data_IF_430125415513
#
_entry.id   IF_430125415513
#
_cell.length_a   1.000
_cell.length_b   1.000
_cell.length_c   1.000
_cell.angle_alpha   90.00
_cell.angle_beta   90.00
_cell.angle_gamma   90.00
#
_symmetry.space_group_name_H-M   'P 1'
#
loop_
_entity.id
_entity.type
_entity.pdbx_description
1 polymer ?
#
# COMPACT_ATOMS: atom_id res chain seq x y z
N UNK A 1 -7.37 -15.99 -5.88
CA UNK A 1 -7.77 -14.59 -6.40
C UNK A 1 -7.36 -13.89 -5.23
N UNK A 2 -6.63 -12.53 -5.40
CA UNK A 2 -5.77 -11.54 -4.66
C UNK A 2 -6.53 -10.43 -4.77
N UNK A 3 -7.35 -10.02 -3.61
CA UNK A 3 -8.29 -8.61 -4.30
C UNK A 3 -7.14 -7.43 -3.99
N UNK A 4 -6.87 -6.41 -4.67
CA UNK A 4 -5.82 -5.17 -4.77
C UNK A 4 -7.06 -4.17 -3.98
N UNK A 5 -6.62 -3.42 -3.08
CA UNK A 5 -7.37 -2.28 -2.13
C UNK A 5 -6.73 -1.14 -2.50
N UNK A 6 -7.25 0.38 -2.69
CA UNK A 6 -6.82 1.23 -2.44
C UNK A 6 -7.32 2.28 -1.59
N UNK A 7 -6.91 3.24 -1.23
CA UNK A 7 -8.20 3.99 -0.38
C UNK A 7 -7.72 5.97 -0.85
N UNK A 8 -8.10 6.35 -0.73
CA UNK A 8 -8.08 7.99 -1.15
C UNK A 8 -8.67 8.54 0.36
N UNK A 9 -8.13 9.41 1.44
CA UNK A 9 -8.47 9.97 2.64
C UNK A 9 -8.44 11.32 2.32
N UNK A 10 -9.02 11.85 3.67
CA UNK A 10 -8.90 13.36 4.58
C UNK A 10 -7.61 14.31 4.74
N UNK A 11 -6.35 12.95 5.14
CA UNK A 11 -5.66 12.93 5.48
C UNK A 11 -4.66 11.99 5.97
N UNK A 12 -3.76 11.93 6.42
CA UNK A 12 -3.00 11.01 7.57
C UNK A 12 -3.49 10.03 8.63
N UNK A 13 -4.26 10.62 9.03
CA UNK A 13 -5.66 10.15 10.27
C UNK A 13 -6.47 9.36 9.98
N UNK A 14 -6.94 9.20 8.70
CA UNK A 14 -7.98 8.60 8.10
C UNK A 14 -8.94 9.46 7.36
N UNK A 15 -10.55 9.37 7.69
CA UNK A 15 -11.27 9.68 6.69
C UNK A 15 -11.54 9.48 5.23
N UNK A 16 -12.27 8.45 4.90
CA UNK A 16 -12.23 7.95 3.69
C UNK A 16 -13.04 8.71 2.79
N UNK A 17 -12.51 9.01 1.77
CA UNK A 17 -13.24 9.60 0.46
C UNK A 17 -13.24 8.71 -0.85
N UNK A 18 -12.73 7.86 -1.47
CA UNK A 18 -12.52 7.22 -1.88
C UNK A 18 -12.21 5.71 -1.74
N UNK A 19 -12.90 4.26 -2.15
CA UNK A 19 -11.85 3.26 -2.33
C UNK A 19 -12.02 2.47 -3.72
N UNK A 20 -11.23 1.91 -3.97
CA UNK A 20 -11.16 1.08 -5.26
C UNK A 20 -10.81 -0.81 -4.86
N UNK A 21 -11.17 -1.59 -5.96
CA UNK A 21 -10.53 -2.53 -6.05
C UNK A 21 -10.54 -3.11 -7.34
N UNK A 22 -9.17 -3.80 -7.49
CA UNK A 22 -9.14 -4.93 -8.81
C UNK A 22 -8.99 -6.23 -8.34
N UNK A 23 -8.76 -7.04 -9.00
CA UNK A 23 -9.22 -8.50 -8.40
C UNK A 23 -7.68 -8.92 -9.41
N UNK A 24 -6.47 -9.55 -8.87
CA UNK A 24 -5.59 -10.70 -9.90
C UNK A 24 -6.09 -11.91 -9.83
N UNK A 25 -6.46 -12.67 -10.89
CA UNK A 25 -6.84 -14.35 -11.34
C UNK A 25 -5.79 -14.60 -12.17
N UNK A 26 -4.89 -15.47 -12.08
CA UNK A 26 -4.51 -16.57 -13.26
C UNK A 26 -3.27 -15.36 -13.89
N UNK A 27 -2.78 -14.08 -13.17
CA UNK A 27 -2.06 -12.96 -13.57
C UNK A 27 -2.48 -11.82 -14.32
N UNK A 28 -4.11 -11.60 -14.40
CA UNK A 28 -4.61 -11.13 -15.13
C UNK A 28 -5.66 -10.18 -14.13
N UNK A 29 -5.38 -8.64 -14.46
CA UNK A 29 -6.64 -7.72 -13.97
C UNK A 29 -7.71 -7.73 -14.07
N UNK A 30 -8.79 -8.07 -13.48
CA UNK A 30 -10.03 -8.39 -13.54
C UNK A 30 -10.94 -7.50 -12.64
N UNK A 31 -11.65 -7.21 -12.92
CA UNK A 31 -13.52 -7.09 -11.88
C UNK A 31 -13.07 -5.35 -11.20
N UNK A 32 -12.83 -4.37 -11.87
CA UNK A 32 -12.13 -2.88 -11.48
C UNK A 32 -13.50 -2.47 -10.71
N UNK A 33 -13.40 -2.33 -9.58
CA UNK A 33 -14.68 -1.28 -9.12
C UNK A 33 -14.19 0.12 -7.89
N UNK A 34 -14.89 0.73 -8.30
CA UNK A 34 -14.37 2.35 -7.01
C UNK A 34 -15.52 2.74 -6.64
N UNK A 35 -15.56 3.42 -5.23
CA UNK A 35 -16.64 4.25 -5.30
C UNK A 35 -15.70 5.92 -4.40
N UNK A 36 -16.90 6.64 -4.58
CA UNK A 36 -16.60 7.85 -3.84
C UNK A 36 -17.42 7.26 -2.60
N UNK A 37 -16.71 7.78 -1.60
CA UNK A 37 -17.35 7.88 0.05
C UNK A 37 -17.84 9.39 0.76
N UNK A 38 -18.40 9.48 1.82
CA UNK A 38 -18.53 10.74 2.37
C UNK A 38 -18.06 10.19 3.71
N UNK A 39 -16.21 10.76 4.00
CA UNK A 39 -15.87 10.99 4.79
C UNK A 39 -16.86 11.34 5.92
N UNK A 40 -16.41 10.80 7.59
CA UNK A 40 -16.24 11.64 8.79
C UNK A 40 -16.21 12.86 9.09
N UNK A 41 -15.09 13.33 8.41
CA UNK A 41 -14.15 14.74 8.73
C UNK A 41 -14.30 15.66 7.53
N UNK A 42 -13.44 16.79 7.56
CA UNK A 42 -13.25 17.57 6.41
C UNK A 42 -11.99 17.54 5.87
N UNK A 43 -11.73 17.07 4.50
CA UNK A 43 -11.00 16.86 3.82
C UNK A 43 -9.50 18.17 4.15
N UNK A 44 -8.19 17.63 4.35
CA UNK A 44 -7.26 18.45 4.10
C UNK A 44 -6.76 18.75 3.28
N UNK A 45 -6.07 20.40 3.31
CA UNK A 45 -6.11 20.83 1.33
C UNK A 45 -5.34 19.73 0.89
N UNK A 46 -3.93 19.53 1.97
CA UNK A 46 -3.04 18.73 1.01
C UNK A 46 -3.17 17.69 1.30
N UNK A 47 -4.41 16.71 1.38
CA UNK A 47 -5.00 15.11 0.43
C UNK A 47 -5.69 15.70 -0.56
N UNK A 48 -6.16 16.92 -0.56
CA UNK A 48 -7.03 17.55 -1.81
C UNK A 48 -6.55 17.75 -3.05
N UNK A 49 -5.01 18.97 -2.22
CA UNK A 49 -3.98 18.86 -3.47
C UNK A 49 -3.65 17.53 -4.14
N UNK A 50 -3.84 16.45 -3.55
CA UNK A 50 -2.55 15.01 -4.25
C UNK A 50 -3.87 14.66 -4.91
N UNK A 51 -5.04 14.32 -4.09
CA UNK A 51 -5.86 12.99 -4.68
C UNK A 51 -7.14 13.88 -6.02
N UNK A 52 -7.38 15.54 -5.55
CA UNK A 52 -8.59 16.30 -6.06
C UNK A 52 -9.49 15.49 -5.95
N UNK A 53 -10.16 15.07 -4.94
CA UNK A 53 -11.32 14.88 -4.50
C UNK A 53 -12.04 15.88 -3.78
N UNK A 54 -12.75 16.66 -4.07
CA UNK A 54 -13.41 18.18 -3.49
C UNK A 54 -14.62 17.71 -2.16
N UNK A 55 -14.70 18.33 -1.27
CA UNK A 55 -15.83 18.00 -0.27
C UNK A 55 -17.48 18.04 -1.39
N UNK A 56 -17.33 18.87 -2.16
CA UNK A 56 -18.83 18.82 -3.09
C UNK A 56 -18.72 17.11 -3.62
N UNK A 57 -18.00 16.89 -4.37
CA UNK A 57 -17.62 15.71 -4.65
C UNK A 57 -18.61 14.17 -4.40
N UNK A 58 -18.32 14.17 -2.54
CA UNK A 58 -18.32 13.53 -1.92
C UNK A 58 -19.61 13.70 -0.61
N UNK A 59 -20.01 14.85 -0.82
CA UNK A 59 -21.03 15.36 0.23
C UNK A 59 -22.48 14.30 0.40
N UNK A 60 -22.63 13.94 -1.18
CA UNK A 60 -23.82 13.25 -1.22
C UNK A 60 -23.45 11.62 -1.16
N UNK A 61 -22.06 11.32 -1.13
CA UNK A 61 -21.82 9.61 -1.37
C UNK A 61 -22.46 9.15 0.08
N UNK A 62 -22.64 7.57 0.05
CA UNK A 62 -22.55 7.01 1.29
C UNK A 62 -21.82 6.68 2.26
N UNK A 63 -21.61 6.16 2.94
CA UNK A 63 -20.81 6.17 4.06
C UNK A 63 -19.71 4.89 4.29
N UNK A 64 -18.53 4.91 4.44
CA UNK A 64 -17.97 3.51 3.81
C UNK A 64 -18.34 2.31 4.94
N UNK A 65 -19.63 2.58 5.30
CA UNK A 65 -19.64 0.84 6.27
C UNK A 65 -21.17 0.71 5.48
N UNK A 66 -21.86 1.49 4.52
CA UNK A 66 -22.27 0.69 3.77
C UNK A 66 -22.20 0.68 2.25
N UNK A 67 -20.64 0.85 2.10
CA UNK A 67 -19.87 0.85 0.53
C UNK A 67 -19.23 -0.74 0.92
N UNK A 68 -18.69 -0.64 1.84
CA UNK A 68 -17.05 -2.09 2.19
C UNK A 68 -17.90 -2.88 2.37
N UNK A 69 -18.99 -3.67 2.16
CA UNK A 69 -19.70 -5.11 2.01
C UNK A 69 -19.15 -5.48 0.70
N UNK A 70 -19.25 -4.59 -0.39
CA UNK A 70 -19.33 -4.82 -1.56
C UNK A 70 -17.34 -5.36 -2.17
N UNK A 71 -16.89 -5.25 -1.07
CA UNK A 71 -15.31 -5.39 -1.15
C UNK A 71 -14.95 -6.30 -0.58
N UNK A 72 -15.63 -7.20 0.20
CA UNK A 72 -15.64 -8.53 0.77
C UNK A 72 -15.63 -9.59 -0.25
N UNK A 73 -15.27 -11.26 0.31
CA UNK A 73 -15.21 -12.53 -0.84
C UNK A 73 -13.56 -12.37 -1.21
N UNK A 74 -13.15 -11.80 -0.68
CA UNK A 74 -11.17 -12.69 -1.34
C UNK A 74 -10.84 -12.92 0.69
N UNK A 75 -10.30 -14.44 0.20
CA UNK A 75 -9.39 -14.54 1.41
C UNK A 75 -7.78 -13.47 1.55
N UNK A 76 -7.70 -13.05 0.16
CA UNK A 76 -6.39 -12.13 0.53
C UNK A 76 -6.80 -10.57 -0.01
N UNK A 77 -6.30 -9.65 0.67
CA UNK A 77 -6.03 -8.33 0.49
C UNK A 77 -4.71 -7.72 0.29
N UNK A 78 -4.61 -7.28 -0.72
CA UNK A 78 -3.46 -6.56 -1.22
C UNK A 78 -3.53 -4.97 -1.15
N UNK A 79 -2.17 -4.71 -0.35
CA UNK A 79 -1.97 -2.92 -0.69
C UNK A 79 -0.62 -2.72 -1.02
N UNK A 80 -0.94 -1.42 -1.14
CA UNK A 80 0.92 -0.48 -1.07
C UNK A 80 1.02 0.13 0.18
N UNK A 81 1.35 -0.51 1.25
CA UNK A 81 1.32 0.12 2.52
C UNK A 81 -0.21 -0.64 3.27
N UNK A 82 0.02 -1.13 3.02
CA UNK A 82 -1.30 -1.96 3.42
C UNK A 82 -1.86 -1.75 5.26
N UNK A 83 -0.83 -1.56 5.95
CA UNK A 83 -1.00 -1.37 7.38
C UNK A 83 -1.73 0.08 7.34
N UNK A 84 -1.49 1.29 6.61
CA UNK A 84 -2.11 2.21 5.96
C UNK A 84 -3.73 2.09 6.02
N UNK A 85 -4.34 1.27 5.08
CA UNK A 85 -5.16 1.17 4.33
C UNK A 85 -6.17 0.23 4.95
N UNK A 86 -5.75 -0.72 6.11
CA UNK A 86 -6.04 -1.83 6.98
C UNK A 86 -6.74 -0.62 8.39
N UNK A 87 -5.93 0.02 8.39
CA UNK A 87 -6.01 0.71 9.97
C UNK A 87 -6.86 1.81 10.00
N UNK A 88 -7.33 2.39 8.42
CA UNK A 88 -8.50 3.65 7.93
C UNK A 88 -10.00 2.92 7.83
N UNK A 89 -10.16 1.55 6.95
CA UNK A 89 -10.68 0.91 6.60
C UNK A 89 -11.68 0.16 7.82
N UNK A 90 -12.84 0.05 7.78
CA UNK A 90 -13.24 -1.07 8.81
C UNK A 90 -13.01 -2.33 8.26
N UNK A 91 -13.13 -3.22 9.56
CA UNK A 91 -12.50 -4.61 9.34
C UNK A 91 -12.85 -5.40 8.09
N UNK A 92 -11.91 -6.15 7.41
CA UNK A 92 -11.99 -6.79 6.46
C UNK A 92 -11.50 -8.24 6.87
N UNK A 93 -12.99 -9.55 6.29
CA UNK A 93 -12.83 -10.44 6.79
C UNK A 93 -11.50 -11.06 5.73
N UNK A 94 -10.23 -10.92 6.12
CA UNK A 94 -9.44 -11.61 5.34
C UNK A 94 -7.91 -11.53 5.39
N UNK A 95 -6.88 -11.97 4.78
CA UNK A 95 -5.23 -11.91 5.19
C UNK A 95 -5.35 -11.04 4.25
N UNK A 96 -4.08 -9.80 4.94
CA UNK A 96 -3.41 -8.60 4.47
C UNK A 96 -1.97 -9.03 3.74
N UNK A 97 -1.56 -8.58 2.61
CA UNK A 97 -0.32 -8.66 2.09
C UNK A 97 -0.43 -7.15 1.39
N UNK A 98 0.91 -6.89 1.92
CA UNK A 98 1.96 -5.49 1.65
C UNK A 98 3.03 -5.65 0.62
N UNK A 99 2.61 -4.80 -0.45
CA UNK A 99 3.43 -4.82 -1.33
C UNK A 99 4.88 -3.95 -1.71
N UNK A 100 4.80 -3.14 -0.33
CA UNK A 100 6.18 -2.71 0.01
C UNK A 100 6.76 -3.19 0.41
N UNK A 101 6.01 -4.04 1.65
CA UNK A 101 6.96 -4.88 2.24
C UNK A 101 7.94 -5.79 1.40
N UNK A 102 6.92 -6.63 0.74
CA UNK A 102 7.51 -7.43 -0.74
C UNK A 102 8.83 -7.07 -1.01
N UNK A 103 8.04 -5.55 -1.78
CA UNK A 103 9.25 -5.47 -2.58
C UNK A 103 10.41 -4.81 -2.14
N UNK A 104 10.44 -4.73 -0.78
CA UNK A 104 11.60 -4.01 -0.04
C UNK A 104 12.65 -5.30 0.27
N UNK A 105 11.97 -6.53 0.17
CA UNK A 105 12.63 -7.54 0.60
C UNK A 105 13.09 -8.58 -0.53
N UNK A 106 12.66 -7.80 -1.65
CA UNK A 106 13.16 -8.59 -3.08
C UNK A 106 14.12 -7.35 -3.57
N UNK A 107 14.02 -5.93 -3.75
CA UNK A 107 14.91 -5.12 -3.92
C UNK A 107 15.12 -3.94 -3.09
N UNK A 108 16.33 -4.19 -2.33
CA UNK A 108 16.60 -3.34 -1.39
C UNK A 108 17.30 -2.34 -1.46
N UNK A 109 17.35 -1.09 -1.28
CA UNK A 109 18.21 0.25 -1.25
C UNK A 109 17.24 0.75 -2.60
N UNK A 110 16.70 1.11 -2.92
CA UNK A 110 15.27 1.22 -3.62
C UNK A 110 14.42 2.64 -2.97
N UNK A 111 14.04 3.32 -3.54
CA UNK A 111 12.75 3.95 -3.59
C UNK A 111 11.35 2.95 -3.81
N UNK A 112 10.32 2.89 -2.75
CA UNK A 112 9.43 2.17 -2.78
C UNK A 112 8.03 2.69 -2.70
N UNK A 113 7.81 3.81 -3.19
CA UNK A 113 6.10 4.11 -3.42
C UNK A 113 6.49 3.16 -4.65
N UNK A 114 4.47 2.82 -5.02
CA UNK A 114 4.24 2.32 -5.54
C UNK A 114 4.54 2.56 -7.35
N UNK A 115 4.39 4.08 -7.69
CA UNK A 115 5.28 4.74 -9.07
C UNK A 115 6.60 5.09 -8.94
N UNK A 116 7.25 4.92 -7.82
CA UNK A 116 8.62 4.23 -8.02
C UNK A 116 9.27 3.19 -7.89
N UNK A 117 8.56 2.38 -7.59
CA UNK A 117 8.36 0.97 -8.37
C UNK A 117 7.91 0.42 -9.57
N UNK A 118 6.86 1.05 -9.74
CA UNK A 118 6.32 1.02 -11.49
C UNK A 118 7.75 1.19 -12.32
N UNK A 119 7.96 2.48 -12.47
CA UNK A 119 8.83 3.06 -12.84
C UNK A 119 10.67 2.04 -13.01
N UNK A 120 10.71 2.01 -11.94
CA UNK A 120 12.15 1.50 -11.55
C UNK A 120 12.18 -0.07 -12.45
N UNK A 121 11.06 -0.66 -12.15
CA UNK A 121 10.73 -1.78 -12.59
C UNK A 121 10.46 -2.26 -14.24
N UNK A 122 9.69 -0.91 -14.60
CA UNK A 122 9.62 -0.79 -16.20
C UNK A 122 8.48 -1.79 -16.14
N UNK A 123 7.50 -1.35 -15.36
CA UNK A 123 6.22 -2.00 -16.06
C UNK A 123 5.25 -0.84 -16.82
N UNK A 124 4.01 -1.85 -17.07
CA UNK A 124 3.45 -1.03 -18.23
C UNK A 124 1.81 -1.75 -17.95
N UNK A 125 0.98 -0.99 -17.88
CA UNK A 125 -0.29 -1.04 -17.19
C UNK A 125 -1.29 -0.32 -18.29
N UNK A 126 -2.47 -0.69 -18.65
CA UNK A 126 -3.13 -0.04 -19.03
C UNK A 126 -4.30 0.78 -17.78
N UNK A 127 -4.11 1.46 -17.50
CA UNK A 127 -4.85 2.39 -16.41
C UNK A 127 -6.33 2.73 -17.04
N UNK A 128 -7.25 3.00 -16.11
CA UNK A 128 -8.73 3.67 -16.46
C UNK A 128 -8.10 5.24 -17.04
N UNK A 129 -9.28 5.26 -18.06
CA UNK A 129 -9.10 6.52 -19.07
C UNK A 129 -9.89 7.92 -18.03
N UNK A 130 -9.21 8.69 -17.99
CA UNK A 130 -9.61 10.03 -16.91
C UNK A 130 -9.18 10.20 -15.32
N UNK A 131 -8.71 8.98 -14.84
CA UNK A 131 -8.22 8.98 -13.81
C UNK A 131 -6.76 9.57 -13.94
N UNK A 132 -6.02 9.87 -12.69
CA UNK A 132 -4.63 10.26 -12.53
C UNK A 132 -3.78 9.28 -11.37
N UNK A 133 -2.72 9.12 -11.08
CA UNK A 133 -1.93 8.93 -9.43
C UNK A 133 -2.82 8.99 -8.77
N UNK A 134 -2.55 9.02 -7.65
CA UNK A 134 -3.56 9.09 -6.46
C UNK A 134 -5.22 9.78 -6.41
N UNK A 135 -5.46 8.62 -7.74
CA UNK A 135 -6.98 8.25 -7.26
C UNK A 135 -7.16 6.59 -7.44
N UNK A 136 -7.59 6.17 -6.63
CA UNK A 136 -7.76 5.21 -5.96
C UNK A 136 -7.65 3.64 -7.14
N UNK A 137 -8.51 3.69 -7.95
CA UNK A 137 -8.78 3.09 -9.41
C UNK A 137 -7.17 2.84 -9.72
N UNK A 138 -7.05 4.12 -10.43
CA UNK A 138 -5.84 4.38 -11.24
C UNK A 138 -4.66 3.43 -10.19
N UNK A 139 -4.35 3.85 -8.83
CA UNK A 139 -3.27 3.17 -8.20
C UNK A 139 -3.62 1.96 -8.27
N UNK A 140 -4.60 1.26 -7.63
CA UNK A 140 -5.02 -0.31 -8.40
C UNK A 140 -4.49 -1.18 -8.87
N UNK A 141 -4.65 -0.46 -10.08
CA UNK A 141 -3.74 -1.10 -11.70
C UNK A 141 -2.24 -1.14 -11.17
N UNK A 142 -1.85 0.09 -11.16
CA UNK A 142 -0.31 0.32 -10.52
C UNK A 142 0.13 -0.62 -9.42
N UNK A 143 -0.40 -0.94 -8.42
CA UNK A 143 0.04 -1.86 -7.29
C UNK A 143 -0.34 -3.54 -7.62
N UNK A 144 -1.87 -3.56 -8.58
CA UNK A 144 -1.82 -5.40 -9.23
C UNK A 144 -0.58 -5.48 -10.11
N UNK A 145 -0.28 -4.39 -11.34
CA UNK A 145 0.87 -5.05 -12.15
C UNK A 145 2.50 -4.97 -11.29
N UNK A 146 2.44 -4.22 -10.18
CA UNK A 146 3.64 -4.38 -9.10
C UNK A 146 3.73 -5.46 -8.21
N UNK A 147 2.28 -5.90 -8.05
CA UNK A 147 2.11 -7.50 -7.27
C UNK A 147 2.06 -8.99 -8.36
N UNK A 148 2.10 -8.69 -9.90
CA UNK A 148 2.19 -9.55 -10.73
C UNK A 148 3.47 -10.03 -10.74
N UNK A 149 4.27 -8.88 -10.75
CA UNK A 149 5.81 -8.85 -11.09
C UNK A 149 6.60 -9.19 -10.10
N UNK A 150 6.01 -9.14 -8.69
CA UNK A 150 6.53 -9.33 -7.39
C UNK A 150 6.65 -10.80 -7.41
N UNK A 151 4.98 -11.69 -7.51
CA UNK A 151 4.32 -12.54 -7.67
C UNK A 151 5.83 -13.87 -8.86
N UNK A 152 5.87 -13.12 -10.01
CA UNK A 152 7.05 -13.59 -11.48
C UNK A 152 7.79 -13.77 -10.90
N UNK A 153 8.91 -12.84 -9.98
CA UNK A 153 10.22 -12.75 -9.96
C UNK A 153 10.48 -13.84 -8.54
N UNK A 154 9.73 -13.59 -8.04
CA UNK A 154 9.83 -14.33 -6.59
C UNK A 154 9.50 -15.60 -6.66
N UNK A 155 8.13 -16.18 -7.04
CA UNK A 155 7.34 -17.36 -6.94
C UNK A 155 7.31 -17.89 -6.00
N UNK A 156 6.68 -16.57 -5.01
CA UNK A 156 5.99 -16.55 -3.70
C UNK A 156 4.93 -17.10 -3.71
N UNK A 157 3.83 -17.88 -2.88
CA UNK A 157 2.38 -18.18 -2.78
C UNK A 157 1.76 -16.87 -2.16
N UNK A 158 0.32 -17.03 -1.95
CA UNK A 158 -0.35 -16.07 -1.24
C UNK A 158 0.17 -16.48 0.61
N UNK A 159 0.08 -17.21 0.90
CA UNK A 159 0.42 -17.53 2.10
C UNK A 159 1.86 -17.04 2.97
N UNK A 160 2.91 -17.34 1.42
CA UNK A 160 4.43 -16.58 1.94
C UNK A 160 4.15 -15.17 2.20
N UNK A 161 3.62 -14.44 1.03
CA UNK A 161 3.45 -13.15 1.13
C UNK A 161 3.04 -12.73 2.61
N UNK A 162 1.62 -13.60 3.11
CA UNK A 162 1.18 -13.06 4.42
C UNK A 162 2.11 -13.32 5.24
N UNK A 163 2.94 -14.12 5.37
CA UNK A 163 3.85 -14.49 6.45
C UNK A 163 5.35 -13.16 6.14
N UNK A 164 5.52 -12.89 4.78
CA UNK A 164 6.25 -11.93 5.17
C UNK A 164 6.06 -10.46 5.14
N UNK A 165 4.59 -10.40 5.14
CA UNK A 165 3.78 -9.05 5.73
C UNK A 165 3.51 -9.08 7.21
N UNK A 166 3.55 -10.05 7.47
CA UNK A 166 3.83 -9.82 9.12
C UNK A 166 5.42 -9.82 9.92
N UNK A 167 5.74 -9.76 9.13
CA UNK A 167 7.33 -9.58 9.46
C UNK A 167 7.79 -8.15 9.69
N UNK A 168 8.56 -7.83 10.74
CA UNK A 168 9.38 -6.49 10.52
C UNK A 168 9.73 -6.17 9.66
N UNK A 169 9.41 -4.68 9.16
CA UNK A 169 10.20 -4.06 7.77
C UNK A 169 11.85 -4.28 7.91
N UNK A 170 12.54 -4.76 6.89
CA UNK A 170 14.17 -5.07 6.86
C UNK A 170 14.16 -3.44 6.31
N UNK A 171 15.10 -2.64 7.63
CA UNK A 171 15.75 -1.49 7.37
C UNK A 171 16.61 -1.82 6.81
N UNK A 172 17.41 -1.35 5.64
CA UNK A 172 18.70 -1.46 4.81
C UNK A 172 19.73 0.16 4.94
N UNK A 173 18.80 0.78 5.20
CA UNK A 173 19.54 2.16 5.89
C UNK A 173 18.64 3.02 7.07
N UNK A 174 19.44 3.82 8.06
CA UNK A 174 19.22 3.94 9.68
C UNK A 174 18.07 5.17 9.07
N UNK A 175 16.90 5.61 9.28
CA UNK A 175 15.74 6.75 9.09
C UNK A 175 16.20 7.65 10.30
N UNK A 176 17.16 7.15 12.11
CA UNK A 176 16.64 7.77 12.55
C UNK A 176 18.34 7.84 13.51
N UNK A 177 18.17 8.33 14.17
CA UNK A 177 19.57 8.37 15.41
C UNK A 177 20.55 8.88 14.90
N UNK A 178 21.66 8.44 15.40
CA UNK A 178 23.21 8.68 15.35
C UNK A 178 23.44 8.57 14.02
N UNK A 179 23.39 7.32 13.07
CA UNK A 179 23.32 7.35 12.19
C UNK A 179 22.73 7.28 10.89
N UNK A 180 21.86 8.02 10.84
CA UNK A 180 20.70 8.51 10.06
C UNK A 180 21.50 8.69 8.61
N UNK A 181 20.72 7.99 7.48
CA UNK A 181 21.44 7.74 6.47
C UNK A 181 22.28 7.05 5.83
N UNK A 182 22.95 6.21 6.96
CA UNK A 182 24.23 5.16 6.61
C UNK A 182 23.64 4.06 6.66
N UNK A 183 24.25 3.14 5.77
CA UNK A 183 23.73 1.59 5.58
C UNK A 183 23.80 1.05 7.09
N UNK A 184 22.79 -0.04 7.22
CA UNK A 184 22.83 -1.04 8.18
C UNK A 184 24.23 -1.95 8.56
N UNK A 185 24.42 -2.56 7.56
CA UNK A 185 25.63 -3.41 6.88
C UNK A 185 26.71 -2.35 7.45
N UNK A 186 27.26 -1.15 7.01
CA UNK A 186 28.07 -0.41 7.73
C UNK A 186 28.68 -0.03 8.72
N UNK A 187 27.31 0.60 9.59
CA UNK A 187 27.32 0.04 11.19
C UNK A 187 27.18 -0.79 11.90
N UNK A 188 27.00 -2.39 11.65
CA UNK A 188 27.27 -3.25 12.00
C UNK A 188 28.90 -3.86 12.08
N UNK A 189 29.74 -3.06 10.65
CA UNK A 189 30.55 -3.92 10.87
C UNK A 189 31.99 -2.73 12.10
N UNK A 190 31.11 -1.03 11.72
CA UNK A 190 31.95 0.06 12.18
C UNK A 190 31.30 -0.01 14.08
N UNK A 191 30.24 -0.53 14.09
CA UNK A 191 29.89 -0.11 15.54
C UNK A 191 28.94 -0.79 15.67
N UNK A 192 29.25 -2.27 16.35
CA UNK A 192 28.19 -3.28 16.76
C UNK A 192 27.68 -3.11 17.61
N UNK A 193 28.36 -2.25 18.78
CA UNK A 193 27.74 -2.15 20.15
C UNK A 193 26.26 -1.08 19.95
N UNK A 194 26.40 -0.21 18.95
CA UNK A 194 24.91 0.47 18.56
C UNK A 194 24.07 -0.22 18.07
N UNK A 195 24.16 -1.46 17.33
CA UNK A 195 23.19 -1.89 17.34
C UNK A 195 22.25 -2.96 18.07
N UNK A 196 23.54 -3.54 19.27
CA UNK A 196 23.33 -4.33 20.08
C UNK A 196 21.79 -2.91 21.22
N UNK A 197 22.41 -1.84 21.57
CA UNK A 197 21.72 -1.10 22.15
C UNK A 197 20.62 -0.87 21.78
N UNK A 198 20.45 -0.85 20.13
CA UNK A 198 19.14 -0.56 19.32
C UNK A 198 18.46 -1.84 19.84
N UNK A 199 18.53 -2.67 19.58
CA UNK A 199 17.75 -4.14 20.09
C UNK A 199 17.41 -4.28 21.14
N UNK A 200 17.72 -3.36 22.43
CA UNK A 200 17.34 -3.37 23.50
C UNK A 200 16.90 -2.41 24.20
N UNK A 201 16.63 -1.31 23.30
CA UNK A 201 16.02 0.17 23.52
C UNK A 201 15.23 0.17 22.55
N UNK A 202 14.92 -0.33 21.65
CA UNK A 202 13.44 0.08 20.77
C UNK A 202 12.33 -1.02 21.16
N UNK A 203 11.31 -0.35 21.70
CA UNK A 203 10.28 -1.40 21.78
C UNK A 203 9.16 -1.76 20.67
#
# INVERSE_FOLDING_TARGET
>A
MLRIIDTETCGLQGGIVEIASVDVVDGKIVNPMSHLVRPDRPISPQAMAIHRITEAMVADKPWIEDVIPQYYGSEWYVAHNASFDRRVLPDMPGEWICTMKLSRRLWPGIKYSNMALYKSRKLSVQTPAGLHHHRALYDCYITAALLIDIMQTSGWTADQMVDITGRPALLTTFTFGKYRGKPVSEVAERDPGYLRWLFNNLD
#
